data_IF_488627454913
#
_entry.id   IF_488627454913
#
_cell.length_a   1.000
_cell.length_b   1.000
_cell.length_c   1.000
_cell.angle_alpha   90.00
_cell.angle_beta   90.00
_cell.angle_gamma   90.00
#
_symmetry.space_group_name_H-M   'P 1'
#
loop_
_entity.id
_entity.type
_entity.pdbx_description
1 polymer ?
#
# COMPACT_ATOMS: atom_id res chain seq x y z
N UNK A 1 6.65 -15.99 -26.35
CA UNK A 1 6.33 -16.32 -24.17
C UNK A 1 6.15 -15.32 -23.23
N UNK A 2 6.52 -14.12 -23.59
CA UNK A 2 6.51 -13.00 -22.84
C UNK A 2 5.18 -12.28 -22.80
N UNK A 3 4.20 -12.26 -23.68
CA UNK A 3 3.12 -11.27 -23.68
C UNK A 3 2.29 -11.60 -22.14
N UNK A 4 2.73 -13.05 -22.03
CA UNK A 4 1.73 -13.48 -21.07
C UNK A 4 2.28 -12.97 -19.43
N UNK A 5 3.72 -13.17 -19.11
CA UNK A 5 4.44 -12.81 -18.04
C UNK A 5 3.77 -11.43 -17.93
N UNK A 6 4.05 -10.55 -18.95
CA UNK A 6 4.14 -8.86 -19.19
C UNK A 6 2.32 -8.81 -18.00
N UNK A 7 1.41 -9.72 -18.54
CA UNK A 7 0.00 -9.55 -18.29
C UNK A 7 -0.34 -10.11 -16.90
N UNK A 8 0.35 -10.62 -16.46
CA UNK A 8 0.66 -11.27 -14.78
C UNK A 8 0.79 -10.08 -14.11
N UNK A 9 2.35 -9.15 -14.20
CA UNK A 9 2.75 -8.89 -13.77
C UNK A 9 1.84 -7.38 -13.74
N UNK A 10 1.12 -6.76 -14.74
CA UNK A 10 0.22 -6.23 -14.67
C UNK A 10 -0.86 -6.22 -13.64
N UNK A 11 -1.31 -7.44 -13.39
CA UNK A 11 -2.45 -7.66 -12.96
C UNK A 11 -1.68 -7.96 -11.00
N UNK A 12 -0.54 -8.53 -11.14
CA UNK A 12 0.23 -8.26 -9.24
C UNK A 12 0.03 -6.38 -9.02
N UNK A 13 0.33 -5.79 -10.26
CA UNK A 13 0.70 -4.10 -9.78
C UNK A 13 -0.58 -3.65 -9.09
N UNK A 14 -1.55 -4.11 -10.14
CA UNK A 14 -3.03 -3.59 -9.80
C UNK A 14 -3.49 -3.90 -8.69
N UNK A 15 -3.45 -5.45 -8.47
CA UNK A 15 -4.00 -5.83 -7.08
C UNK A 15 -3.65 -5.44 -6.11
N UNK A 16 -2.02 -5.26 -6.27
CA UNK A 16 -0.80 -4.29 -4.91
C UNK A 16 -1.27 -3.06 -4.89
N UNK A 17 -2.12 -2.00 -5.74
CA UNK A 17 -2.74 -0.90 -6.14
C UNK A 17 -1.31 -0.28 -6.18
N UNK A 18 -0.17 -0.61 -6.55
CA UNK A 18 1.32 0.36 -6.38
C UNK A 18 1.30 0.39 -7.68
N UNK A 19 2.42 1.81 -7.91
CA UNK A 19 2.82 2.14 -9.30
C UNK A 19 4.09 2.01 -8.93
N UNK A 20 4.69 1.94 -10.67
CA UNK A 20 6.12 1.72 -10.90
C UNK A 20 6.96 2.45 -9.99
N UNK A 21 7.10 3.78 -9.63
CA UNK A 21 7.78 4.49 -8.93
C UNK A 21 7.82 3.74 -7.84
N UNK A 22 6.54 3.77 -6.98
CA UNK A 22 6.56 2.63 -5.87
C UNK A 22 7.42 1.49 -5.43
N UNK A 23 8.04 0.53 -6.68
CA UNK A 23 8.11 -0.06 -7.01
C UNK A 23 9.44 -0.49 -6.96
N UNK A 24 10.05 0.56 -7.85
CA UNK A 24 11.47 1.23 -7.98
C UNK A 24 12.00 2.03 -6.70
N UNK A 25 11.05 2.57 -5.86
CA UNK A 25 11.72 3.29 -4.55
C UNK A 25 11.68 1.72 -3.74
N UNK A 26 11.51 0.77 -3.67
CA UNK A 26 11.28 -0.12 -3.06
C UNK A 26 12.71 -0.98 -2.99
N UNK A 27 12.87 -1.16 -4.62
CA UNK A 27 13.91 -1.48 -4.95
C UNK A 27 15.46 -0.97 -4.65
N UNK A 28 15.01 0.24 -4.86
CA UNK A 28 16.65 1.07 -4.37
C UNK A 28 16.99 1.37 -3.26
N UNK A 29 16.00 1.46 -1.92
CA UNK A 29 15.73 1.26 -0.69
C UNK A 29 16.05 -0.38 -0.23
N UNK A 30 15.86 -1.18 -0.40
CA UNK A 30 16.48 -2.58 -0.54
C UNK A 30 17.93 -2.84 -0.53
N UNK A 31 18.32 -1.48 -1.84
CA UNK A 31 19.88 -2.23 -2.74
C UNK A 31 20.85 -1.61 -1.25
N UNK A 32 20.06 0.20 -1.01
CA UNK A 32 20.43 1.01 -0.02
C UNK A 32 20.74 0.24 0.87
N UNK A 33 19.85 -0.50 1.71
CA UNK A 33 19.89 -1.03 2.64
C UNK A 33 21.11 -2.30 3.08
N UNK A 34 21.03 -3.11 2.12
CA UNK A 34 22.06 -3.99 1.68
C UNK A 34 23.35 -3.38 1.59
N UNK A 35 23.54 -2.55 0.96
CA UNK A 35 25.10 -1.59 0.58
C UNK A 35 25.36 -1.02 2.37
N UNK A 36 24.77 -0.38 3.22
CA UNK A 36 24.84 -0.01 4.37
C UNK A 36 25.23 -1.16 5.29
N UNK A 37 24.92 -2.49 5.07
CA UNK A 37 25.08 -3.84 5.48
C UNK A 37 26.33 -3.91 6.04
N UNK A 38 26.84 -4.23 4.05
CA UNK A 38 28.03 -4.54 3.57
C UNK A 38 29.32 -3.92 4.09
N UNK A 39 28.98 -2.35 3.76
CA UNK A 39 30.21 -1.29 4.43
C UNK A 39 30.72 -1.59 5.79
N UNK A 40 29.47 -1.42 6.99
CA UNK A 40 30.02 -2.05 7.96
C UNK A 40 30.28 -3.45 8.23
N UNK A 41 30.62 -4.41 7.74
CA UNK A 41 31.38 -5.68 7.46
C UNK A 41 32.72 -5.36 6.59
N UNK A 42 33.19 -4.42 6.50
CA UNK A 42 34.85 -3.95 5.82
C UNK A 42 35.14 -5.24 4.27
N UNK A 43 34.10 -5.27 3.81
CA UNK A 43 33.89 -6.02 2.57
C UNK A 43 34.55 -5.08 1.24
N UNK A 44 34.83 -6.29 0.11
CA UNK A 44 35.94 -5.54 -1.24
C UNK A 44 34.17 -4.52 -1.38
N UNK A 45 35.21 -3.60 -2.30
CA UNK A 45 33.75 -2.96 -3.68
C UNK A 45 32.86 -3.89 -4.34
N UNK A 46 33.97 -4.80 -4.70
CA UNK A 46 32.58 -5.79 -5.79
C UNK A 46 31.84 -6.56 -5.01
N UNK A 47 32.25 -6.82 -3.53
CA UNK A 47 31.24 -7.92 -2.78
C UNK A 47 30.29 -6.34 -2.39
N UNK A 48 30.46 -5.48 -2.14
CA UNK A 48 29.77 -4.60 -1.72
C UNK A 48 28.45 -3.93 -2.83
N UNK A 49 28.56 -3.70 -3.94
CA UNK A 49 27.78 -3.52 -5.13
C UNK A 49 27.22 -5.05 -5.78
N UNK A 50 26.98 -6.21 -5.53
CA UNK A 50 26.55 -7.50 -5.93
C UNK A 50 25.16 -7.52 -5.73
N UNK A 51 24.78 -8.08 -6.75
CA UNK A 51 22.87 -7.85 -6.24
C UNK A 51 22.21 -9.10 -5.74
N UNK A 52 22.67 -10.13 -5.50
CA UNK A 52 21.98 -11.10 -4.75
C UNK A 52 21.18 -11.02 -3.80
N UNK A 53 22.25 -10.01 -2.41
CA UNK A 53 21.50 -9.74 -1.18
C UNK A 53 20.24 -8.78 -1.56
N UNK A 54 20.70 -7.92 -2.43
CA UNK A 54 19.43 -6.81 -2.83
C UNK A 54 18.43 -7.12 -3.37
N UNK A 55 18.13 -8.57 -4.46
CA UNK A 55 17.45 -8.98 -5.10
C UNK A 55 16.66 -9.98 -3.98
N UNK A 56 17.44 -10.47 -3.07
CA UNK A 56 16.48 -11.22 -1.95
C UNK A 56 15.68 -10.47 -0.82
N UNK A 57 16.35 -9.02 -0.61
CA UNK A 57 15.44 -8.11 0.35
C UNK A 57 14.31 -7.35 -0.31
N UNK A 58 14.50 -7.35 -2.01
CA UNK A 58 13.59 -7.02 -2.64
C UNK A 58 12.11 -7.73 -2.90
N UNK A 59 12.28 -9.14 -2.79
CA UNK A 59 11.79 -10.51 -2.94
C UNK A 59 10.98 -10.35 -1.34
N UNK A 60 11.58 -10.15 -0.52
CA UNK A 60 11.18 -10.65 0.75
C UNK A 60 9.91 -9.09 1.05
N UNK A 61 10.69 -7.76 0.93
CA UNK A 61 9.88 -6.72 0.54
C UNK A 61 8.27 -6.96 -0.22
N UNK A 62 8.54 -7.60 -1.31
CA UNK A 62 7.17 -7.70 -2.21
C UNK A 62 6.18 -8.63 -1.64
N UNK A 63 6.76 -10.00 -0.82
CA UNK A 63 5.92 -11.04 -0.09
C UNK A 63 5.05 -10.25 1.20
N UNK A 64 6.03 -9.54 1.73
CA UNK A 64 5.25 -8.54 2.75
C UNK A 64 3.87 -7.56 2.08
N UNK A 65 4.43 -7.33 0.91
CA UNK A 65 3.26 -6.17 0.06
C UNK A 65 2.14 -7.28 -0.30
N UNK A 66 2.46 -8.11 -0.36
CA UNK A 66 1.29 -9.04 -0.74
C UNK A 66 0.35 -9.55 0.30
N UNK A 67 1.27 -9.94 1.29
CA UNK A 67 0.47 -11.08 2.70
C UNK A 67 -0.24 -9.37 3.49
N UNK A 68 0.20 -8.13 3.44
CA UNK A 68 -1.16 -7.16 3.98
C UNK A 68 -1.99 -6.96 3.27
N UNK A 69 -1.52 -6.67 1.73
CA UNK A 69 -3.13 -7.00 0.82
C UNK A 69 -4.08 -7.78 1.00
N UNK A 70 -3.71 -8.99 0.68
CA UNK A 70 -4.17 -10.31 0.88
C UNK A 70 -5.23 -9.95 2.30
N UNK A 71 -4.64 -9.79 3.31
CA UNK A 71 -5.18 -9.76 4.91
C UNK A 71 -6.21 -8.26 4.60
N UNK A 72 -5.69 -7.21 3.71
CA UNK A 72 -6.56 -5.92 4.29
C UNK A 72 -8.10 -6.54 3.16
N UNK A 73 -7.77 -7.27 2.30
CA UNK A 73 -8.75 -7.51 0.91
C UNK A 73 -9.80 -8.42 1.83
N UNK A 74 -9.00 -9.54 2.35
CA UNK A 74 -10.03 -10.63 3.01
C UNK A 74 -10.91 -10.30 4.02
N UNK A 75 -9.76 -9.58 5.15
CA UNK A 75 -11.46 -8.99 5.75
C UNK A 75 -11.83 -7.61 6.00
N UNK A 76 -11.39 -6.90 4.61
CA UNK A 76 -12.41 -5.25 4.16
C UNK A 76 -13.51 -6.01 3.37
N UNK A 77 -13.95 -7.24 2.59
CA UNK A 77 -14.63 -7.82 2.32
C UNK A 77 -16.06 -8.26 3.24
N UNK A 78 -15.19 -8.55 4.80
CA UNK A 78 -16.34 -9.03 5.33
C UNK A 78 -16.68 -8.28 6.56
N UNK A 79 -16.45 -7.03 6.47
CA UNK A 79 -16.70 -5.74 7.56
C UNK A 79 -16.99 -4.90 6.21
N UNK A 80 -18.63 -4.74 6.49
CA UNK A 80 -18.88 -3.52 5.30
C UNK A 80 -19.21 -2.03 6.08
N UNK A 81 -18.73 -1.72 7.50
CA UNK A 81 -18.87 -0.39 8.25
C UNK A 81 -17.80 0.19 8.30
N UNK A 82 -16.67 -0.41 8.91
CA UNK A 82 -15.71 0.25 9.34
C UNK A 82 -14.33 0.09 8.40
N UNK A 83 -14.16 -0.23 7.18
CA UNK A 83 -13.41 -0.21 6.34
C UNK A 83 -11.87 0.92 6.15
N UNK A 84 -12.52 2.13 6.78
CA UNK A 84 -11.42 3.06 6.61
C UNK A 84 -11.11 3.85 7.85
N UNK A 85 -11.01 3.39 9.62
CA UNK A 85 -10.15 3.76 10.32
C UNK A 85 -8.83 2.87 10.45
N UNK A 86 -8.12 3.85 10.67
CA UNK A 86 -6.82 3.47 10.64
C UNK A 86 -6.50 2.33 12.09
N UNK A 87 -7.02 2.30 13.26
CA UNK A 87 -7.28 1.03 13.60
C UNK A 87 -7.35 -0.13 13.34
N UNK A 88 -8.64 -0.34 11.90
CA UNK A 88 -8.66 -1.08 11.34
C UNK A 88 -7.58 -1.66 10.53
N UNK A 89 -6.73 -0.99 9.59
CA UNK A 89 -5.12 -1.19 9.59
C UNK A 89 -4.27 -1.59 9.88
N UNK A 90 -4.35 -0.84 11.22
CA UNK A 90 -3.08 -1.79 12.17
C UNK A 90 -3.54 -2.80 12.74
N UNK A 91 -5.05 -3.47 13.25
CA UNK A 91 -5.14 -4.71 13.45
C UNK A 91 -4.99 -5.82 11.98
N UNK A 92 -5.42 -5.34 10.74
CA UNK A 92 -4.97 -6.18 9.42
C UNK A 92 -3.09 -6.24 9.50
N UNK A 93 -2.41 -5.13 10.01
CA UNK A 93 -0.84 -5.17 9.83
C UNK A 93 -0.42 -6.05 10.62
N UNK A 94 -0.95 -6.20 12.18
CA UNK A 94 -0.54 -7.00 13.30
C UNK A 94 -0.90 -8.81 12.62
N UNK A 95 -1.91 -8.37 12.03
CA UNK A 95 -2.55 -10.47 11.32
C UNK A 95 -1.39 -10.43 10.67
N UNK A 96 -1.30 -9.81 9.85
CA UNK A 96 0.08 -9.87 8.32
C UNK A 96 1.57 -9.85 9.05
N UNK A 97 1.75 -9.73 9.85
CA UNK A 97 2.98 -9.36 10.93
C UNK A 97 3.18 -10.89 11.14
N UNK A 98 2.02 -11.77 11.64
CA UNK A 98 2.57 -12.98 12.65
C UNK A 98 2.41 -14.06 11.21
N UNK A 99 1.68 -14.17 10.02
CA UNK A 99 1.43 -14.67 8.80
C UNK A 99 2.68 -14.51 8.16
N UNK A 100 3.73 -13.59 8.25
CA UNK A 100 4.37 -13.19 7.15
C UNK A 100 5.81 -13.84 8.37
N UNK A 101 5.82 -14.20 9.59
CA UNK A 101 7.07 -14.65 10.39
C UNK A 101 6.61 -16.02 10.28
N UNK A 102 5.47 -16.78 10.47
CA UNK A 102 5.23 -17.87 9.94
C UNK A 102 5.47 -18.38 8.42
N UNK A 103 5.16 -17.83 7.83
CA UNK A 103 5.28 -18.07 5.94
C UNK A 103 7.19 -18.32 6.25
N UNK A 104 7.63 -17.32 6.64
CA UNK A 104 9.32 -17.34 6.62
C UNK A 104 10.21 -18.24 7.50
N UNK A 105 9.31 -18.64 8.89
CA UNK A 105 9.82 -19.81 9.17
C UNK A 105 9.49 -20.61 8.21
N UNK A 106 8.28 -21.30 7.86
CA UNK A 106 8.20 -22.63 6.94
C UNK A 106 9.26 -22.52 5.83
N UNK A 107 9.30 -21.74 5.04
CA UNK A 107 10.14 -21.37 4.46
C UNK A 107 11.81 -21.56 4.81
N UNK A 108 12.32 -20.98 5.70
CA UNK A 108 13.62 -21.40 6.19
C UNK A 108 13.67 -22.80 6.55
N UNK A 109 13.02 -22.89 7.35
CA UNK A 109 13.17 -24.65 7.67
C UNK A 109 13.17 -25.39 6.43
N UNK A 110 12.32 -24.93 5.38
CA UNK A 110 12.59 -26.13 4.02
C UNK A 110 13.61 -25.89 3.34
N UNK A 111 13.64 -24.85 3.51
CA UNK A 111 15.12 -24.51 2.94
C UNK A 111 16.62 -25.01 3.51
N UNK A 112 16.41 -25.16 4.78
CA UNK A 112 17.24 -25.37 5.96
C UNK A 112 17.53 -27.25 5.76
N UNK A 113 16.26 -27.51 5.75
CA UNK A 113 16.43 -29.07 5.62
C UNK A 113 16.79 -29.37 4.45
N UNK A 114 16.70 -28.82 3.00
CA UNK A 114 16.95 -29.19 1.64
C UNK A 114 18.87 -28.87 1.65
N UNK A 115 19.19 -28.27 2.44
CA UNK A 115 20.88 -28.45 2.72
C UNK A 115 21.52 -28.63 3.61
N UNK A 116 20.85 -29.33 4.61
CA UNK A 116 21.29 -30.05 6.08
C UNK A 116 21.94 -28.85 6.76
N UNK A 117 21.20 -27.62 6.82
CA UNK A 117 21.77 -26.66 7.91
C UNK A 117 20.79 -26.28 9.07
N UNK A 118 19.78 -27.47 9.13
CA UNK A 118 18.88 -26.79 10.36
C UNK A 118 19.86 -26.37 11.19
N UNK A 119 21.08 -27.35 12.14
CA UNK A 119 21.30 -27.04 13.41
C UNK A 119 22.05 -25.45 13.47
N UNK A 120 22.85 -24.73 12.21
CA UNK A 120 23.28 -23.50 12.01
C UNK A 120 22.13 -22.74 12.09
N UNK A 121 20.77 -23.01 11.49
CA UNK A 121 20.02 -22.09 11.13
C UNK A 121 19.15 -21.74 12.16
N UNK A 122 18.88 -22.90 12.98
CA UNK A 122 18.12 -23.58 13.81
C UNK A 122 18.13 -23.06 15.36
N UNK A 123 19.58 -22.23 15.36
CA UNK A 123 20.35 -22.12 17.00
C UNK A 123 19.44 -21.09 17.25
N UNK A 124 19.41 -21.29 18.77
CA UNK A 124 18.72 -19.56 19.80
C UNK A 124 18.92 -18.14 19.47
N UNK A 125 20.82 -18.34 19.16
CA UNK A 125 21.41 -16.80 19.03
C UNK A 125 20.50 -16.20 17.43
N UNK A 126 21.00 -17.36 16.41
CA UNK A 126 20.11 -17.36 15.13
C UNK A 126 19.22 -16.86 14.70
N UNK A 127 18.35 -17.62 16.05
CA UNK A 127 16.80 -17.15 16.14
C UNK A 127 16.45 -15.90 16.09
N UNK A 128 16.87 -15.53 17.24
CA UNK A 128 16.67 -14.44 18.14
C UNK A 128 16.50 -13.17 16.92
N UNK A 129 18.13 -13.24 16.65
CA UNK A 129 18.70 -12.07 15.59
C UNK A 129 18.08 -12.49 14.03
N UNK A 130 17.26 -13.46 13.69
CA UNK A 130 16.47 -13.49 12.59
C UNK A 130 15.06 -12.71 12.82
N UNK A 131 14.24 -13.51 13.63
CA UNK A 131 12.97 -13.12 14.30
C UNK A 131 13.37 -10.96 14.19
N UNK A 132 14.11 -10.81 14.89
CA UNK A 132 14.55 -9.49 15.08
C UNK A 132 14.35 -8.44 13.35
N UNK A 133 15.30 -9.08 13.19
CA UNK A 133 15.50 -8.57 11.29
C UNK A 133 14.27 -8.78 10.71
N UNK A 134 13.61 -9.86 10.81
CA UNK A 134 12.26 -9.73 9.95
C UNK A 134 11.65 -9.06 10.97
N UNK A 135 11.48 -8.84 11.49
CA UNK A 135 10.59 -7.78 12.62
C UNK A 135 10.71 -6.09 12.01
N UNK A 136 11.97 -5.88 11.86
CA UNK A 136 12.66 -4.93 11.86
C UNK A 136 12.14 -4.68 9.81
N UNK A 137 12.34 -5.54 9.30
CA UNK A 137 11.94 -5.38 7.86
C UNK A 137 10.87 -5.40 7.28
N UNK A 138 9.95 -6.19 7.73
CA UNK A 138 8.02 -5.97 8.00
C UNK A 138 7.80 -4.78 8.22
N UNK A 139 8.42 -4.14 9.44
CA UNK A 139 7.95 -2.71 9.89
C UNK A 139 8.14 -1.83 8.92
N UNK A 140 9.62 -1.75 8.76
CA UNK A 140 9.66 -0.81 7.38
C UNK A 140 9.13 -0.99 5.94
N UNK A 141 8.95 -2.27 5.90
CA UNK A 141 8.08 -1.82 4.24
C UNK A 141 6.79 -2.15 4.20
N UNK A 142 6.13 -3.12 5.34
CA UNK A 142 4.88 -2.98 5.77
C UNK A 142 4.06 -1.60 5.36
N UNK A 143 5.35 -0.57 6.83
CA UNK A 143 4.45 0.36 7.06
C UNK A 143 4.86 1.96 6.38
N UNK A 144 5.65 1.37 5.33
CA UNK A 144 5.78 2.19 3.92
C UNK A 144 4.91 1.81 3.12
N UNK A 145 4.30 0.63 2.62
CA UNK A 145 3.36 0.47 2.17
C UNK A 145 1.97 0.66 2.52
N UNK A 146 1.67 0.89 3.66
CA UNK A 146 0.20 1.33 4.83
C UNK A 146 0.06 2.63 4.37
N UNK A 147 1.35 3.01 4.48
CA UNK A 147 1.56 4.74 4.39
C UNK A 147 1.23 5.52 2.78
N UNK A 148 2.04 4.28 1.87
CA UNK A 148 1.45 4.65 0.50
C UNK A 148 -0.14 4.33 0.18
N UNK A 149 -0.69 3.37 0.76
CA UNK A 149 -1.76 3.25 0.75
C UNK A 149 -2.64 4.18 1.09
N UNK A 150 -2.58 4.24 1.93
CA UNK A 150 -3.63 5.90 3.14
C UNK A 150 -3.40 7.13 1.81
N UNK A 151 -1.69 6.99 1.90
CA UNK A 151 -1.83 8.34 0.28
C UNK A 151 -2.98 8.65 -0.45
N UNK A 152 -2.95 7.39 -0.92
CA UNK A 152 -3.21 6.99 -2.17
C UNK A 152 -5.07 7.12 -2.39
N UNK A 153 -5.39 6.64 -1.19
CA UNK A 153 -6.91 6.40 -0.88
C UNK A 153 -6.96 8.33 -0.34
N UNK A 154 -6.48 9.06 0.38
CA UNK A 154 -6.42 10.27 0.58
C UNK A 154 -7.04 10.77 -0.66
N UNK A 155 -5.83 10.90 -1.70
CA UNK A 155 -6.37 11.41 -3.15
C UNK A 155 -7.48 11.10 -3.26
N UNK A 156 -7.81 9.97 -4.03
CA UNK A 156 -8.74 9.49 -3.94
C UNK A 156 -10.16 9.86 -3.58
N UNK A 157 -10.15 10.29 -2.07
CA UNK A 157 -11.45 10.62 -1.77
C UNK A 157 -11.22 12.53 -1.80
N UNK A 158 -10.01 13.09 -1.52
CA UNK A 158 -10.21 14.65 -2.25
C UNK A 158 -10.74 14.79 -3.58
N UNK A 159 -10.22 14.21 -4.55
CA UNK A 159 -10.52 13.68 -6.12
C UNK A 159 -12.15 13.82 -5.85
N UNK A 160 -12.81 12.91 -4.96
CA UNK A 160 -14.21 12.50 -4.93
C UNK A 160 -15.07 13.93 -4.45
N UNK A 161 -14.60 14.69 -3.37
CA UNK A 161 -15.11 15.83 -2.51
C UNK A 161 -15.01 16.64 -3.71
N UNK A 162 -14.04 17.07 -4.37
CA UNK A 162 -13.90 18.27 -5.44
C UNK A 162 -15.24 18.16 -6.40
N UNK A 163 -15.55 16.71 -6.92
CA UNK A 163 -16.54 16.28 -7.77
C UNK A 163 -18.07 16.73 -7.31
N UNK A 164 -18.15 16.75 -5.59
CA UNK A 164 -19.54 16.33 -5.23
C UNK A 164 -19.58 18.18 -4.94
N UNK A 165 -18.43 19.31 -4.69
CA UNK A 165 -18.50 20.39 -4.43
C UNK A 165 -19.10 21.12 -6.20
N UNK A 166 -18.52 20.50 -7.02
CA UNK A 166 -18.37 21.23 -8.54
C UNK A 166 -19.68 20.51 -8.81
N UNK A 167 -20.35 20.07 -8.76
CA UNK A 167 -21.81 18.88 -8.27
C UNK A 167 -22.89 19.68 -8.35
N UNK A 168 -22.82 19.95 -6.52
CA UNK A 168 -23.54 21.36 -6.08
C UNK A 168 -24.09 23.01 -6.30
N UNK A 169 -21.97 23.04 -6.42
CA UNK A 169 -22.51 24.78 -6.75
C UNK A 169 -22.99 24.83 -8.53
N UNK A 170 -22.53 23.70 -9.59
CA UNK A 170 -23.63 23.89 -10.80
C UNK A 170 -25.08 23.92 -10.55
N UNK A 171 -25.87 22.68 -9.01
CA UNK A 171 -27.02 22.44 -8.84
C UNK A 171 -27.87 24.01 -8.11
N UNK A 172 -26.61 24.51 -7.29
CA UNK A 172 -26.81 25.92 -6.65
C UNK A 172 -27.29 27.09 -7.94
N UNK A 173 -26.31 26.99 -8.92
CA UNK A 173 -26.70 28.08 -10.37
C UNK A 173 -27.37 27.96 -10.68
N UNK A 174 -28.25 26.46 -11.21
CA UNK A 174 -29.05 26.05 -11.83
C UNK A 174 -30.65 26.32 -10.82
N UNK A 175 -30.54 26.38 -9.80
CA UNK A 175 -31.57 26.55 -8.98
C UNK A 175 -31.98 28.71 -8.70
N UNK A 176 -30.93 28.98 -8.61
CA UNK A 176 -30.66 30.42 -8.67
C UNK A 176 -31.46 31.29 -10.18
N UNK A 177 -30.94 30.79 -11.22
CA UNK A 177 -31.33 30.67 -12.79
C UNK A 177 -32.76 30.03 -12.73
N UNK A 178 -33.31 29.56 -12.40
CA UNK A 178 -34.65 29.22 -12.02
C UNK A 178 -36.02 30.11 -11.29
N UNK A 179 -34.62 30.83 -10.78
CA UNK A 179 -35.73 31.53 -9.69
C UNK A 179 -35.69 32.88 -10.72
N UNK A 180 -34.65 33.39 -11.03
CA UNK A 180 -34.38 34.35 -12.38
C UNK A 180 -35.43 34.39 -13.40
N UNK A 181 -36.08 33.06 -13.71
CA UNK A 181 -37.09 33.02 -14.74
C UNK A 181 -38.00 33.97 -15.39
N UNK A 182 -37.86 34.58 -16.05
CA UNK A 182 -38.96 36.01 -16.16
C UNK A 182 -40.86 35.90 -15.37
N UNK A 183 -40.69 34.65 -15.79
CA UNK A 183 -42.20 34.44 -15.19
C UNK A 183 -42.48 35.21 -13.05
N UNK A 184 -40.99 34.67 -12.86
CA UNK A 184 -40.93 35.05 -11.50
C UNK A 184 -41.23 36.86 -11.44
N UNK A 185 -40.51 36.78 -12.32
CA UNK A 185 -39.91 38.84 -12.38
C UNK A 185 -41.42 39.47 -12.39
N UNK A 186 -41.85 38.92 -13.92
CA UNK A 186 -43.19 39.18 -14.36
C UNK A 186 -44.02 39.48 -13.11
N UNK A 187 -44.49 38.01 -12.51
CA UNK A 187 -45.42 37.81 -11.04
C UNK A 187 -44.63 38.77 -9.89
N UNK A 188 -43.45 39.10 -10.04
CA UNK A 188 -43.21 40.18 -8.85
C UNK A 188 -43.29 41.30 -9.53
N UNK A 189 -43.53 42.17 -10.46
CA UNK A 189 -43.87 43.05 -10.96
C UNK A 189 -45.30 43.99 -11.36
N UNK A 190 -46.37 42.44 -11.44
CA UNK A 190 -47.31 42.99 -11.86
C UNK A 190 -48.11 42.64 -10.20
N UNK A 191 -47.97 42.14 -9.22
CA UNK A 191 -47.92 42.27 -7.67
C UNK A 191 -47.86 43.62 -7.43
N UNK A 192 -46.78 43.68 -7.51
CA UNK A 192 -46.13 45.40 -7.20
C UNK A 192 -47.30 46.57 -7.85
N UNK A 193 -47.43 46.39 -9.57
CA UNK A 193 -48.50 47.16 -9.80
C UNK A 193 -49.91 47.26 -9.70
N UNK A 194 -50.26 45.62 -8.73
CA UNK A 194 -51.45 45.60 -8.06
C UNK A 194 -51.47 45.93 -6.85
N UNK A 195 -50.56 47.17 -6.16
CA UNK A 195 -50.19 47.39 -4.94
C UNK A 195 -50.08 48.60 -4.52
N UNK A 196 -49.95 49.61 -5.78
CA UNK A 196 -49.26 50.70 -6.16
C UNK A 196 -51.11 51.32 -6.63
#
# INVERSE_FOLDING_TARGET
MDICYFAAMKRLFNFLRIDIYFTVFIFLLSYLLVINSRIKTDLSLVEILRPDAPLAKFVSAFLILILIKLTIDYFQKKEVLDAYKASTYFKYFGISFILFLLISNLLGLFISTLFNTISRNFNSQTLVLTHLSRSIDFTLYGGLYLAYLFLMENNNYKAEIRKYDNALSSSVIQQLKSQLNPHFLFNNLNTLDELI
#
